data_IF_174117089328
#
_entry.id   IF_174117089328
#
_cell.length_a   1.000
_cell.length_b   1.000
_cell.length_c   1.000
_cell.angle_alpha   90.00
_cell.angle_beta   90.00
_cell.angle_gamma   90.00
#
_symmetry.space_group_name_H-M   'P 1'
#
loop_
_entity.id
_entity.type
_entity.pdbx_description
1 polymer ?
#
# COMPACT_ATOMS: atom_id res chain seq x y z
N UNK A 1 -5.58 22.64 1.08
CA UNK A 1 -4.62 21.38 0.83
C UNK A 1 -4.66 20.21 -0.25
N UNK A 2 -3.32 19.91 -0.56
CA UNK A 2 -3.39 19.05 -1.25
C UNK A 2 -3.52 17.46 -0.83
N UNK A 3 -4.58 17.24 -0.89
CA UNK A 3 -5.02 16.16 -0.03
C UNK A 3 -4.83 14.74 -0.71
N UNK A 4 -3.64 14.70 -1.88
CA UNK A 4 -2.93 13.67 -2.40
C UNK A 4 -1.63 13.45 -1.93
N UNK A 5 -1.04 14.20 -1.01
CA UNK A 5 0.09 14.01 -0.37
C UNK A 5 -0.03 13.25 0.91
N UNK A 6 -1.11 13.66 1.88
CA UNK A 6 -1.70 13.04 3.43
C UNK A 6 -2.18 11.72 2.80
N UNK A 7 -3.17 11.75 2.08
CA UNK A 7 -3.45 10.24 1.13
C UNK A 7 -2.58 9.52 0.96
N UNK A 8 -1.13 9.73 -0.12
CA UNK A 8 -0.32 8.89 -0.74
C UNK A 8 0.73 8.47 0.45
N UNK A 9 0.89 9.58 1.22
CA UNK A 9 1.98 8.90 2.15
C UNK A 9 0.92 7.80 3.07
N UNK A 10 0.08 8.03 3.59
CA UNK A 10 -0.88 6.79 4.64
C UNK A 10 -1.12 5.53 3.75
N UNK A 11 -1.78 5.55 2.46
CA UNK A 11 -1.65 4.22 1.93
C UNK A 11 -0.49 3.62 1.64
N UNK A 12 0.62 4.63 1.35
CA UNK A 12 2.13 3.92 0.92
C UNK A 12 2.35 3.23 2.28
N UNK A 13 2.59 3.60 3.20
CA UNK A 13 3.18 3.60 4.82
C UNK A 13 1.85 2.34 5.19
N UNK A 14 0.73 2.42 5.10
CA UNK A 14 0.28 0.84 5.40
C UNK A 14 0.21 0.28 4.72
N UNK A 15 0.14 0.13 3.00
CA UNK A 15 0.83 -0.66 1.88
C UNK A 15 1.87 -1.78 2.19
N UNK A 16 3.19 -0.43 2.78
CA UNK A 16 4.08 -1.31 2.99
C UNK A 16 4.15 -2.15 4.25
N UNK A 17 3.41 -1.75 5.62
CA UNK A 17 3.14 -2.52 6.30
C UNK A 17 3.25 -3.54 6.38
N UNK A 18 1.98 -3.60 5.54
CA UNK A 18 0.28 -5.26 5.20
C UNK A 18 1.42 -5.79 3.85
N UNK A 19 2.64 -5.42 2.94
CA UNK A 19 3.24 -5.95 2.39
C UNK A 19 4.24 -6.99 3.17
N UNK A 20 4.62 -6.22 4.31
CA UNK A 20 5.99 -6.80 5.20
C UNK A 20 5.38 -7.65 5.47
N UNK A 21 4.14 -7.77 6.51
CA UNK A 21 3.65 -8.44 7.20
C UNK A 21 3.70 -9.95 6.23
N UNK A 22 3.32 -10.03 5.40
CA UNK A 22 2.77 -10.68 3.95
C UNK A 22 3.91 -11.95 3.52
N UNK A 23 5.20 -10.50 3.98
CA UNK A 23 6.72 -11.73 3.32
C UNK A 23 6.84 -12.31 4.61
N UNK A 24 6.96 -11.38 5.63
CA UNK A 24 7.46 -12.20 6.95
C UNK A 24 6.55 -13.61 7.61
N UNK A 25 5.62 -13.83 7.59
CA UNK A 25 4.50 -14.68 7.87
C UNK A 25 3.22 -14.72 6.66
N UNK A 26 3.61 -15.68 5.59
CA UNK A 26 2.91 -15.82 4.51
C UNK A 26 1.96 -16.72 4.94
N UNK A 27 1.97 -17.87 6.41
CA UNK A 27 1.05 -18.29 6.95
C UNK A 27 0.00 -17.42 7.62
N UNK A 28 -0.07 -16.35 7.63
CA UNK A 28 -0.87 -15.33 8.18
C UNK A 28 -1.73 -14.80 7.22
N UNK A 29 -2.10 -15.89 6.35
CA UNK A 29 -3.13 -15.85 4.98
C UNK A 29 -4.65 -15.71 5.97
N UNK A 30 -5.54 -15.03 5.28
CA UNK A 30 -7.19 -15.06 5.36
C UNK A 30 -7.52 -16.84 5.44
N UNK A 31 -8.52 -17.11 6.34
CA UNK A 31 -8.92 -19.28 6.43
C UNK A 31 -10.07 -19.16 5.15
N UNK A 32 -9.75 -18.26 4.16
CA UNK A 32 -10.74 -18.44 3.26
C UNK A 32 -10.17 -18.44 1.67
N UNK A 33 -9.40 -18.20 1.94
CA UNK A 33 -8.41 -18.16 0.85
C UNK A 33 -6.67 -19.00 0.92
N UNK A 34 -6.18 -19.65 -0.22
CA UNK A 34 -5.13 -19.66 0.46
C UNK A 34 -4.34 -19.16 -0.55
N UNK A 35 -4.32 -17.82 -0.99
CA UNK A 35 -3.64 -16.81 -0.96
C UNK A 35 -2.96 -15.81 -0.22
N UNK A 36 -1.86 -15.42 -0.73
CA UNK A 36 -1.61 -14.08 0.49
C UNK A 36 -1.94 -12.69 0.16
N UNK A 37 -3.34 -12.85 0.82
CA UNK A 37 -3.98 -11.71 0.77
C UNK A 37 -3.45 -10.23 1.57
N UNK A 38 -2.39 -9.93 2.02
CA UNK A 38 -1.72 -9.47 2.62
C UNK A 38 -0.44 -8.36 1.73
N UNK A 39 -0.29 -9.85 0.89
CA UNK A 39 0.87 -9.28 -0.20
C UNK A 39 -0.08 -8.62 -1.19
N UNK A 40 -0.94 -9.36 -1.27
CA UNK A 40 -1.61 -8.45 -2.72
C UNK A 40 -2.36 -7.35 -2.65
N UNK A 41 -3.14 -7.28 -1.42
CA UNK A 41 -3.67 -5.55 -0.57
C UNK A 41 -2.39 -4.58 -0.26
N UNK A 42 -1.08 -5.34 0.18
CA UNK A 42 0.03 -4.29 0.26
C UNK A 42 0.26 -3.87 -0.79
N UNK A 43 0.72 -4.53 -1.82
CA UNK A 43 0.97 -4.18 -3.02
C UNK A 43 0.34 -3.56 -3.90
N UNK A 44 -0.95 -3.71 -3.94
CA UNK A 44 -2.53 -2.65 -4.54
C UNK A 44 -2.40 -0.95 -3.49
N UNK A 45 -2.43 -1.16 -2.60
CA UNK A 45 -2.15 -0.26 -1.40
C UNK A 45 -0.84 0.79 -1.89
N UNK A 46 0.29 0.02 -2.23
CA UNK A 46 1.71 0.73 -2.30
C UNK A 46 1.68 1.36 -3.87
N UNK A 47 0.89 0.44 -4.56
CA UNK A 47 0.56 1.23 -6.04
C UNK A 47 -0.18 2.43 -5.93
N UNK A 48 -1.23 2.64 -5.74
CA UNK A 48 -2.03 3.56 -5.27
C UNK A 48 -1.24 4.96 -4.29
N UNK A 49 -0.49 4.44 -3.75
CA UNK A 49 -0.17 5.31 -2.58
C UNK A 49 0.83 6.32 -3.54
N UNK A 50 1.59 5.09 -4.40
CA UNK A 50 2.63 6.03 -5.25
C UNK A 50 2.60 6.27 -6.09
N UNK A 51 1.34 6.35 -6.94
CA UNK A 51 0.39 6.84 -7.56
C UNK A 51 0.09 8.48 -7.04
N UNK A 52 -0.37 8.39 -5.90
CA UNK A 52 -0.96 10.02 -5.47
C UNK A 52 0.29 10.91 -5.59
N UNK A 53 1.45 9.72 -4.32
CA UNK A 53 2.40 10.73 -4.16
C UNK A 53 3.12 10.87 -5.71
N UNK A 54 3.36 10.89 -6.74
CA UNK A 54 3.65 11.15 -8.02
C UNK A 54 2.74 11.93 -8.16
N UNK A 55 1.27 12.03 -8.62
CA UNK A 55 0.64 13.27 -9.12
C UNK A 55 0.85 14.45 -8.21
N UNK A 56 1.28 14.53 -6.36
CA UNK A 56 1.05 15.27 -6.06
C UNK A 56 2.73 16.24 -6.16
N UNK A 57 3.68 15.12 -6.48
CA UNK A 57 5.14 15.64 -6.81
C UNK A 57 5.02 16.48 -7.96
N UNK A 58 4.25 16.35 -9.09
CA UNK A 58 4.07 16.73 -10.35
C UNK A 58 3.62 18.06 -10.35
N UNK A 59 2.35 17.95 -9.63
CA UNK A 59 1.19 19.37 -9.31
C UNK A 59 1.98 20.11 -8.21
N UNK A 60 3.39 19.65 -8.00
CA UNK A 60 4.19 21.16 -6.98
C UNK A 60 5.24 21.56 -7.72
N UNK A 61 5.51 20.63 -9.04
CA UNK A 61 6.23 21.39 -10.04
C UNK A 61 6.09 22.49 -10.88
#
# INVERSE_FOLDING_TARGET
>A
MDLRKPSGMFFTLLGFIVAATGLVNPSARAPLTDLNVNLYAGAGMLIFGGLLLWLAHRASR
#
